data_IF_819721829625
#
_entry.id   IF_819721829625
#
_cell.length_a   1.000
_cell.length_b   1.000
_cell.length_c   1.000
_cell.angle_alpha   90.00
_cell.angle_beta   90.00
_cell.angle_gamma   90.00
#
_symmetry.space_group_name_H-M   'P 1'
#
loop_
_entity.id
_entity.type
_entity.pdbx_description
1 polymer ?
#
# COMPACT_ATOMS: atom_id res chain seq x y z
N UNK A 1 -16.25 13.57 15.16
CA UNK A 1 -16.78 14.14 14.50
C UNK A 1 -17.20 13.71 12.93
N UNK A 2 -15.55 13.80 12.19
CA UNK A 2 -15.88 12.68 10.99
C UNK A 2 -16.87 11.55 10.78
N UNK A 3 -16.22 10.58 12.18
CA UNK A 3 -17.00 9.47 11.68
C UNK A 3 -18.85 9.81 11.69
N UNK A 4 -19.48 10.24 12.18
CA UNK A 4 -20.63 10.67 12.53
C UNK A 4 -21.06 11.18 11.16
N UNK A 5 -20.35 12.41 10.37
CA UNK A 5 -20.82 12.96 9.55
C UNK A 5 -20.66 12.16 7.94
N UNK A 6 -19.76 11.36 7.90
CA UNK A 6 -19.32 10.43 6.87
C UNK A 6 -19.56 9.45 6.80
N UNK A 7 -19.45 8.27 7.80
CA UNK A 7 -20.18 7.13 8.05
C UNK A 7 -21.82 6.75 7.66
N UNK A 8 -21.43 6.21 6.41
CA UNK A 8 -22.81 5.31 5.52
C UNK A 8 -23.31 4.21 6.67
N UNK A 9 -24.42 3.98 7.21
CA UNK A 9 -24.12 2.44 7.85
C UNK A 9 -24.94 1.52 7.12
N UNK A 10 -26.04 1.99 5.98
CA UNK A 10 -26.31 0.91 5.04
C UNK A 10 -25.02 0.28 4.09
N UNK A 11 -24.47 1.09 3.84
CA UNK A 11 -23.20 0.93 2.79
C UNK A 11 -21.88 0.17 3.19
N UNK A 12 -21.71 0.16 4.93
CA UNK A 12 -20.82 0.10 5.52
C UNK A 12 -18.97 0.99 5.06
N UNK A 13 -19.87 2.18 4.90
CA UNK A 13 -18.35 3.05 4.41
C UNK A 13 -18.68 4.42 4.45
N UNK A 14 -17.70 5.09 4.29
CA UNK A 14 -16.93 6.51 4.23
C UNK A 14 -17.88 7.15 2.77
N UNK A 15 -18.58 8.29 3.19
CA UNK A 15 -19.22 8.69 2.06
C UNK A 15 -17.78 9.60 1.70
N UNK A 16 -17.73 9.52 0.33
CA UNK A 16 -16.86 10.67 -0.64
C UNK A 16 -17.16 11.84 0.07
N UNK A 17 -18.08 12.86 -0.47
CA UNK A 17 -18.38 13.88 0.06
C UNK A 17 -19.65 14.02 0.42
N UNK A 18 -20.20 15.60 0.95
CA UNK A 18 -21.48 16.09 1.46
C UNK A 18 -21.92 16.65 0.26
N UNK A 19 -23.22 16.47 0.06
CA UNK A 19 -23.82 17.74 -0.54
C UNK A 19 -23.95 19.01 0.12
N UNK A 20 -24.26 20.03 -0.99
CA UNK A 20 -24.96 21.82 0.12
C UNK A 20 -25.99 21.41 1.12
N UNK A 21 -26.83 20.13 1.23
CA UNK A 21 -27.64 20.41 1.93
C UNK A 21 -27.66 19.62 3.20
N UNK A 22 -25.96 19.47 3.50
CA UNK A 22 -25.31 18.02 4.36
C UNK A 22 -25.17 16.55 4.28
N UNK A 23 -26.44 16.24 3.45
CA UNK A 23 -26.68 14.99 3.11
C UNK A 23 -25.15 14.49 1.70
N UNK A 24 -24.87 12.92 3.07
CA UNK A 24 -23.59 12.05 2.22
C UNK A 24 -23.76 11.92 0.89
N UNK A 25 -23.41 11.93 -0.04
CA UNK A 25 -22.97 11.08 -0.90
C UNK A 25 -23.21 9.90 -0.92
N UNK A 26 -24.26 9.39 -1.17
CA UNK A 26 -24.14 7.95 -0.98
C UNK A 26 -24.28 6.63 -1.70
N UNK A 27 -22.37 6.61 -2.53
CA UNK A 27 -21.88 6.07 -3.27
C UNK A 27 -20.54 5.40 -2.96
N UNK A 28 -20.32 3.85 -3.17
CA UNK A 28 -19.15 3.15 -2.99
C UNK A 28 -17.81 3.79 -3.75
N UNK A 29 -17.27 4.34 -3.19
CA UNK A 29 -15.53 4.86 -4.30
C UNK A 29 -14.45 4.95 -3.62
N UNK A 30 -13.54 4.27 -4.02
CA UNK A 30 -12.05 4.64 -3.92
C UNK A 30 -11.87 5.58 -2.85
N UNK A 31 -11.98 6.70 -3.22
CA UNK A 31 -11.94 8.14 -2.31
C UNK A 31 -11.95 8.25 -1.13
N UNK A 32 -13.01 7.58 -1.02
CA UNK A 32 -13.74 7.41 0.58
C UNK A 32 -13.06 6.29 1.39
N UNK A 33 -12.28 5.69 1.09
CA UNK A 33 -11.42 4.89 1.03
C UNK A 33 -10.12 5.13 1.45
N UNK A 34 -9.63 6.29 1.05
CA UNK A 34 -8.38 6.85 1.16
C UNK A 34 -8.80 7.75 2.54
N UNK A 35 -9.70 7.66 3.30
CA UNK A 35 -9.98 8.14 4.75
C UNK A 35 -9.18 7.23 5.70
N UNK A 36 -8.79 5.78 5.28
CA UNK A 36 -8.13 4.92 6.14
C UNK A 36 -6.47 5.16 6.45
N UNK A 37 -5.83 6.14 5.54
CA UNK A 37 -4.82 6.35 4.98
C UNK A 37 -4.34 7.11 6.66
N UNK A 38 -5.44 7.72 7.02
CA UNK A 38 -4.93 8.74 7.81
C UNK A 38 -5.28 8.63 9.46
N UNK A 39 -5.83 7.63 9.38
CA UNK A 39 -6.23 6.60 10.58
C UNK A 39 -7.36 7.46 11.39
N UNK A 40 -8.01 8.35 10.63
CA UNK A 40 -9.28 9.36 11.11
C UNK A 40 -10.60 8.63 11.42
N UNK A 41 -10.65 7.45 10.57
CA UNK A 41 -11.72 6.14 11.07
C UNK A 41 -11.55 5.54 12.05
N UNK A 42 -12.82 5.04 12.50
CA UNK A 42 -12.86 4.19 13.77
C UNK A 42 -12.55 2.78 13.58
N UNK A 43 -11.95 2.32 14.33
CA UNK A 43 -11.01 0.45 14.17
C UNK A 43 -12.47 -0.25 13.56
N UNK A 44 -13.76 -0.30 14.11
CA UNK A 44 -14.62 -0.96 14.00
C UNK A 44 -14.73 -0.59 12.63
N UNK A 45 -14.88 0.78 12.12
CA UNK A 45 -15.96 1.32 10.98
C UNK A 45 -14.82 0.97 9.83
N UNK A 46 -13.06 1.17 9.91
CA UNK A 46 -12.24 0.58 9.24
C UNK A 46 -12.40 -1.02 8.56
N UNK A 47 -12.70 -1.78 9.57
CA UNK A 47 -12.59 -3.58 9.59
C UNK A 47 -14.27 -3.41 8.29
N UNK A 48 -14.89 -3.02 9.06
CA UNK A 48 -16.12 -2.83 7.55
C UNK A 48 -16.37 -2.66 6.67
N UNK A 49 -15.28 -1.21 6.44
CA UNK A 49 -15.14 -0.78 4.78
C UNK A 49 -14.27 -2.05 4.19
N UNK A 50 -13.12 -2.61 5.23
CA UNK A 50 -12.12 -3.43 4.77
C UNK A 50 -12.58 -5.01 3.89
N UNK A 51 -14.13 -4.89 4.82
CA UNK A 51 -14.65 -6.34 3.96
C UNK A 51 -15.57 -5.94 2.44
N UNK A 52 -15.95 -4.61 2.52
CA UNK A 52 -16.66 -3.75 1.40
C UNK A 52 -15.15 -3.53 0.31
N UNK A 53 -14.36 -3.26 0.55
CA UNK A 53 -13.08 -3.01 -0.34
C UNK A 53 -12.94 -4.19 -1.06
N UNK A 54 -13.26 -5.55 -0.78
CA UNK A 54 -12.53 -6.56 -0.56
C UNK A 54 -13.63 -7.24 -1.82
N UNK A 55 -14.67 -7.31 -1.47
CA UNK A 55 -15.60 -7.73 -2.00
C UNK A 55 -15.79 -7.36 -3.86
N UNK A 56 -15.89 -8.03 -4.32
CA UNK A 56 -16.18 -8.28 -5.60
C UNK A 56 -17.01 -7.16 -6.34
N UNK A 57 -17.62 -6.16 -5.88
CA UNK A 57 -17.95 -4.98 -6.38
C UNK A 57 -16.91 -4.11 -6.30
N UNK A 58 -15.92 -3.93 -5.23
CA UNK A 58 -15.09 -3.17 -5.57
C UNK A 58 -13.39 -3.61 -6.07
N UNK A 59 -13.29 -5.13 -5.40
CA UNK A 59 -12.00 -5.70 -5.96
C UNK A 59 -11.99 -6.34 -7.11
N UNK A 60 -11.17 -5.51 -8.58
CA UNK A 60 -11.65 -6.25 -9.47
C UNK A 60 -10.82 -7.29 -10.12
N UNK A 61 -9.84 -7.82 -9.20
CA UNK A 61 -8.64 -8.61 -9.25
C UNK A 61 -7.57 -8.39 -10.33
N UNK A 62 -7.82 -6.55 -10.41
CA UNK A 62 -6.47 -6.07 -11.04
C UNK A 62 -6.45 -5.01 -10.02
N UNK A 63 -6.99 -4.55 -8.78
CA UNK A 63 -7.17 -3.90 -8.20
C UNK A 63 -8.37 -3.12 -7.12
N UNK A 64 -8.51 -2.46 -6.83
CA UNK A 64 -10.14 -1.92 -6.17
C UNK A 64 -10.13 -0.58 -7.30
N UNK A 65 -10.88 -0.67 -7.35
CA UNK A 65 -12.12 0.58 -8.61
C UNK A 65 -12.35 1.38 -8.16
N UNK A 66 -12.62 2.56 -8.87
CA UNK A 66 -12.82 3.69 -8.46
C UNK A 66 -14.41 4.33 -7.99
N UNK A 67 -14.95 3.38 -8.48
CA UNK A 67 -16.84 3.32 -7.91
C UNK A 67 -16.98 2.02 -7.80
N UNK A 68 -17.59 1.37 -7.15
CA UNK A 68 -18.66 0.16 -7.05
C UNK A 68 -19.04 -0.30 -8.06
N UNK A 69 -18.42 -1.26 -8.25
CA UNK A 69 -19.56 -1.69 -9.74
C UNK A 69 -21.39 -2.11 -9.25
N UNK A 70 -22.14 -1.73 -8.66
CA UNK A 70 -23.21 -1.80 -7.78
C UNK A 70 -23.54 -0.18 -8.15
N UNK A 71 -22.61 0.22 -8.47
CA UNK A 71 -23.45 1.82 -8.05
C UNK A 71 -23.96 2.14 -9.82
N UNK A 72 -25.03 2.99 -10.01
CA UNK A 72 -25.73 3.07 -11.29
C UNK A 72 -24.96 4.14 -12.33
N UNK A 73 -23.78 4.98 -11.88
CA UNK A 73 -22.58 5.38 -12.68
C UNK A 73 -21.91 4.49 -12.93
N UNK A 74 -21.79 3.47 -12.58
CA UNK A 74 -20.44 2.61 -12.86
C UNK A 74 -20.39 2.13 -14.46
N UNK A 75 -18.99 2.65 -14.57
CA UNK A 75 -18.36 2.20 -15.89
C UNK A 75 -17.18 1.30 -15.99
N UNK A 76 -16.85 0.32 -16.11
CA UNK A 76 -15.27 0.03 -16.38
C UNK A 76 -14.39 0.89 -16.96
N UNK A 77 -15.08 1.42 -18.53
CA UNK A 77 -13.55 2.05 -18.72
C UNK A 77 -14.33 3.61 -18.89
N UNK A 78 -14.99 3.92 -17.68
CA UNK A 78 -14.79 5.57 -17.07
C UNK A 78 -13.60 5.78 -16.96
N UNK A 79 -13.36 7.12 -16.84
CA UNK A 79 -11.65 7.97 -16.00
C UNK A 79 -12.05 7.90 -14.69
N UNK A 80 -13.39 8.11 -14.45
CA UNK A 80 -13.49 8.11 -12.42
C UNK A 80 -14.78 7.08 -11.85
N UNK A 81 -15.34 6.70 -12.62
CA UNK A 81 -16.57 5.80 -12.38
C UNK A 81 -16.08 4.47 -12.48
N UNK A 82 -15.27 3.53 -12.34
CA UNK A 82 -14.81 2.41 -12.53
C UNK A 82 -13.63 1.92 -12.51
N UNK A 83 -12.74 2.71 -13.86
CA UNK A 83 -11.02 2.31 -13.59
C UNK A 83 -10.58 2.02 -12.51
N UNK A 84 -9.53 1.22 -12.20
CA UNK A 84 -8.99 1.46 -11.39
C UNK A 84 -7.15 1.96 -11.41
N UNK A 85 -6.76 2.66 -10.36
CA UNK A 85 -5.75 4.02 -10.61
C UNK A 85 -4.42 2.86 -9.80
N UNK A 86 -3.68 2.88 -10.07
CA UNK A 86 -2.52 2.38 -9.29
C UNK A 86 -1.91 3.56 -7.98
N UNK A 87 -2.26 4.61 -8.38
CA UNK A 87 -1.63 5.49 -6.94
C UNK A 87 -3.15 5.38 -6.07
N UNK A 88 -3.97 5.56 -6.04
CA UNK A 88 -5.18 5.29 -5.57
C UNK A 88 -5.47 4.25 -4.41
N UNK A 89 -4.90 2.42 -4.96
CA UNK A 89 -4.85 1.25 -4.96
C UNK A 89 -3.57 1.61 -3.71
N UNK A 90 -2.68 2.53 -4.11
CA UNK A 90 -0.98 1.81 -3.13
C UNK A 90 -1.67 2.45 -1.51
N UNK A 91 -2.46 3.79 -2.09
CA UNK A 91 -2.81 4.40 -0.72
C UNK A 91 -4.07 4.39 0.25
N UNK A 92 -4.97 3.40 -0.25
CA UNK A 92 -5.90 2.67 0.63
C UNK A 92 -5.19 1.50 1.13
N UNK A 93 -4.02 0.61 0.27
CA UNK A 93 -3.68 -0.73 0.57
C UNK A 93 -2.84 -0.39 1.79
N UNK A 94 -2.39 1.22 1.79
CA UNK A 94 -1.48 1.52 3.09
C UNK A 94 -2.40 2.03 4.59
N UNK A 95 -3.18 2.40 3.99
CA UNK A 95 -4.31 2.75 4.75
C UNK A 95 -4.89 1.43 5.55
N UNK A 96 -5.07 0.07 4.80
CA UNK A 96 -5.52 -1.15 5.20
C UNK A 96 -4.38 -1.33 5.98
N UNK A 97 -2.93 -1.63 5.60
CA UNK A 97 -2.16 -1.93 6.51
C UNK A 97 -1.94 -0.87 7.79
N UNK A 98 -2.55 0.33 8.35
CA UNK A 98 -1.99 1.17 8.87
C UNK A 98 -3.45 0.16 10.15
N UNK A 99 -4.04 0.06 9.74
CA UNK A 99 -5.56 -0.97 10.67
C UNK A 99 -5.14 -2.40 11.05
N UNK A 100 -3.68 -2.69 10.43
CA UNK A 100 -3.49 -4.25 10.66
C UNK A 100 -4.19 -5.32 9.93
N UNK A 101 -4.21 -4.92 8.50
CA UNK A 101 -5.16 -5.70 7.38
C UNK A 101 -4.16 -6.06 6.34
N UNK A 102 -3.18 -6.80 6.87
CA UNK A 102 -2.04 -6.96 6.67
C UNK A 102 -2.34 -7.87 5.39
N UNK A 103 -3.19 -8.56 4.99
CA UNK A 103 -3.65 -9.66 4.14
C UNK A 103 -4.21 -8.38 2.78
N UNK A 104 -5.64 -7.71 3.24
CA UNK A 104 -6.33 -7.05 2.77
C UNK A 104 -5.39 -6.30 1.86
N UNK A 105 -4.01 -5.33 2.58
CA UNK A 105 -3.26 -4.56 1.73
C UNK A 105 -2.63 -5.68 0.83
N UNK A 106 -1.93 -6.73 1.18
CA UNK A 106 -1.19 -7.20 0.26
C UNK A 106 -1.80 -8.04 -0.97
N UNK A 107 -3.20 -8.35 -0.98
CA UNK A 107 -3.92 -8.84 -1.86
C UNK A 107 -4.59 -7.58 -3.34
N UNK A 108 -4.49 -6.65 -2.35
CA UNK A 108 -4.60 -5.25 -3.47
C UNK A 108 -3.15 -4.94 -3.96
N UNK A 109 -2.00 -5.25 -3.13
CA UNK A 109 -0.80 -4.98 -3.88
C UNK A 109 -0.36 -5.70 -5.13
N UNK A 110 -0.30 -7.00 -4.91
CA UNK A 110 -0.21 -7.74 -5.18
C UNK A 110 -1.29 -7.85 -6.74
N UNK A 111 -2.24 -7.50 -6.82
CA UNK A 111 -3.52 -7.23 -7.91
C UNK A 111 -2.65 -6.42 -9.09
N UNK A 112 -2.47 -5.07 -7.98
CA UNK A 112 -1.79 -3.84 -8.96
C UNK A 112 -0.75 -4.17 -9.62
N UNK A 113 0.59 -4.90 -8.63
CA UNK A 113 1.74 -5.30 -9.44
C UNK A 113 1.90 -6.40 -10.47
N UNK A 114 0.62 -6.99 -10.25
CA UNK A 114 0.57 -7.75 -11.72
C UNK A 114 -0.09 -7.60 -12.97
N UNK A 115 -1.19 -6.39 -13.00
CA UNK A 115 -1.17 -5.49 -13.91
C UNK A 115 -0.22 -4.83 -14.82
N UNK A 116 1.37 -4.62 -13.82
CA UNK A 116 2.16 -4.46 -14.47
C UNK A 116 3.01 -5.10 -15.79
N UNK A 117 2.72 -6.65 -15.70
CA UNK A 117 3.24 -7.43 -16.65
C UNK A 117 2.08 -7.12 -17.86
N UNK A 118 1.12 -6.68 -18.09
CA UNK A 118 0.03 -6.58 -18.83
C UNK A 118 0.30 -5.41 -20.06
N UNK A 119 1.41 -4.79 -19.43
CA UNK A 119 1.51 -3.50 -20.03
C UNK A 119 2.62 -3.22 -20.71
N UNK A 120 3.73 -2.30 -21.45
CA UNK A 120 4.28 -2.31 -22.02
C UNK A 120 5.51 -2.20 -21.15
N UNK A 121 6.63 -2.76 -21.43
CA UNK A 121 8.09 -3.05 -20.51
C UNK A 121 7.43 -3.15 -18.82
N UNK A 122 6.52 -3.16 -18.39
CA UNK A 122 5.91 -3.82 -17.17
C UNK A 122 5.67 -2.53 -16.21
N UNK A 123 5.00 -1.29 -16.98
CA UNK A 123 5.09 -0.17 -16.44
C UNK A 123 3.61 0.07 -16.01
N UNK A 124 3.20 0.42 -14.93
CA UNK A 124 1.83 1.05 -14.39
C UNK A 124 1.08 2.67 -15.80
N UNK A 125 0.32 2.56 -16.02
CA UNK A 125 0.09 3.90 -16.56
C UNK A 125 -0.43 4.18 -15.64
N UNK A 126 -1.26 5.37 -16.12
CA UNK A 126 -2.54 6.09 -15.12
C UNK A 126 -3.23 5.77 -14.55
N UNK A 127 -4.26 5.01 -15.27
CA UNK A 127 -5.34 4.00 -15.22
C UNK A 127 -5.38 2.73 -15.85
N UNK A 128 -6.49 2.25 -15.84
CA UNK A 128 -6.86 0.87 -16.64
C UNK A 128 -8.28 0.60 -16.53
N UNK A 129 -8.56 -0.25 -17.57
CA UNK A 129 -10.52 -0.31 -17.38
C UNK A 129 -9.95 -1.46 -16.27
N UNK A 130 -11.18 -2.02 -15.45
CA UNK A 130 -11.40 -2.53 -14.45
C UNK A 130 -12.65 -3.86 -14.39
N UNK A 131 -12.07 -4.50 -15.38
CA UNK A 131 -13.62 -5.24 -16.14
C UNK A 131 -13.13 -6.62 -14.88
N UNK A 132 -14.00 -7.19 -14.11
CA UNK A 132 -13.96 -8.77 -13.37
C UNK A 132 -12.65 -9.55 -14.36
N UNK A 133 -11.61 -9.78 -13.52
CA UNK A 133 -10.62 -10.72 -13.83
C UNK A 133 -10.98 -11.80 -13.70
N UNK A 134 -11.25 -13.07 -14.68
CA UNK A 134 -11.69 -14.13 -14.82
C UNK A 134 -10.20 -14.87 -14.63
N UNK A 135 -10.50 -16.13 -14.14
CA UNK A 135 -9.22 -17.07 -14.58
C UNK A 135 -8.76 -17.46 -16.04
N UNK A 136 -7.40 -17.04 -15.97
CA UNK A 136 -6.69 -17.07 -17.72
C UNK A 136 -6.70 -15.66 -18.33
N UNK A 137 -7.41 -14.70 -17.71
CA UNK A 137 -7.02 -13.25 -18.20
C UNK A 137 -6.08 -12.65 -18.33
N UNK A 138 -5.53 -12.36 -19.25
CA UNK A 138 -4.12 -11.46 -19.56
C UNK A 138 -4.11 -10.40 -19.84
N UNK A 139 -5.19 -9.94 -20.59
CA UNK A 139 -5.39 -8.53 -21.22
C UNK A 139 -6.69 -7.72 -20.03
N UNK A 140 -5.83 -6.72 -20.24
CA UNK A 140 -6.15 -4.83 -19.77
C UNK A 140 -6.16 -4.09 -20.89
N UNK A 141 -7.64 -3.71 -20.87
CA UNK A 141 -7.51 -2.18 -22.25
C UNK A 141 -7.15 -1.41 -21.53
N UNK A 142 -6.41 -0.76 -22.39
CA UNK A 142 -5.66 0.30 -22.05
C UNK A 142 -6.26 1.43 -22.03
N UNK A 143 -6.89 2.56 -21.30
CA UNK A 143 -7.51 3.25 -20.99
C UNK A 143 -7.32 4.92 -22.41
N UNK A 144 -7.99 4.73 -23.57
CA UNK A 144 -7.17 5.54 -24.95
C UNK A 144 -6.75 6.98 -24.53
N UNK A 145 -6.79 8.11 -23.38
CA UNK A 145 -6.27 8.76 -23.34
C UNK A 145 -5.28 8.91 -22.00
N UNK A 146 -4.45 7.80 -21.29
CA UNK A 146 -3.92 8.19 -20.19
C UNK A 146 -2.56 8.57 -20.71
N UNK A 147 -2.25 8.94 -19.14
CA UNK A 147 -0.70 9.67 -19.34
C UNK A 147 -0.11 8.46 -19.31
N UNK A 148 0.96 8.05 -19.97
CA UNK A 148 2.00 6.64 -19.73
C UNK A 148 3.49 7.39 -20.28
N UNK A 149 4.15 7.18 -19.20
CA UNK A 149 4.06 7.02 -17.59
C UNK A 149 3.41 8.62 -16.81
N UNK A 150 2.38 8.76 -16.39
CA UNK A 150 1.99 10.17 -15.12
C UNK A 150 2.90 10.00 -13.83
N UNK A 151 3.19 11.12 -13.34
CA UNK A 151 3.71 11.15 -11.83
C UNK A 151 3.56 10.28 -11.43
N UNK A 152 2.16 10.38 -10.87
CA UNK A 152 1.79 9.26 -9.66
C UNK A 152 1.83 7.88 -9.79
N UNK A 153 1.44 7.59 -11.44
CA UNK A 153 1.67 6.17 -11.61
C UNK A 153 3.33 5.55 -11.45
N UNK A 154 4.12 6.32 -11.98
CA UNK A 154 6.11 6.10 -11.76
C UNK A 154 6.06 5.95 -9.62
N UNK A 155 5.39 6.33 -9.40
CA UNK A 155 5.49 6.54 -7.84
C UNK A 155 5.15 5.38 -7.10
N UNK A 156 3.95 4.51 -7.77
CA UNK A 156 3.06 3.46 -7.12
C UNK A 156 3.78 2.37 -7.18
N UNK A 157 4.68 1.84 -7.76
CA UNK A 157 5.13 0.53 -7.35
C UNK A 157 5.72 0.21 -6.35
N UNK A 158 6.92 2.01 -5.82
CA UNK A 158 7.73 1.84 -4.99
C UNK A 158 6.49 2.17 -3.56
N UNK A 159 5.49 2.93 -3.84
CA UNK A 159 4.91 3.16 -2.76
C UNK A 159 4.14 1.80 -1.92
N UNK A 160 3.96 0.91 -3.13
CA UNK A 160 3.28 -0.57 -2.72
C UNK A 160 4.20 -1.17 -2.08
N UNK A 161 5.82 -1.37 -2.57
CA UNK A 161 6.70 -1.89 -2.21
C UNK A 161 6.81 -1.53 -0.52
N UNK A 162 7.46 -0.29 -0.25
CA UNK A 162 7.57 0.22 1.07
C UNK A 162 6.21 0.08 1.61
N UNK A 163 4.84 -0.25 1.39
CA UNK A 163 3.87 -0.32 1.98
C UNK A 163 3.62 -1.99 2.88
N UNK A 164 4.07 -2.36 1.97
CA UNK A 164 3.95 -4.03 1.76
C UNK A 164 5.29 -4.49 2.82
N UNK A 165 6.49 -4.35 3.06
CA UNK A 165 7.63 -3.78 3.96
C UNK A 165 7.29 -3.21 5.50
N UNK A 166 6.10 -2.46 5.34
CA UNK A 166 5.73 -1.87 6.94
C UNK A 166 6.93 -0.79 6.71
N UNK A 167 7.78 -0.30 5.63
CA UNK A 167 8.78 0.21 6.17
C UNK A 167 8.43 2.07 6.71
N UNK A 168 9.18 2.49 7.54
CA UNK A 168 9.07 3.58 8.41
C UNK A 168 10.36 4.07 8.42
N UNK A 169 10.63 5.50 7.77
CA UNK A 169 12.18 6.05 8.29
C UNK A 169 11.43 6.87 9.69
N UNK A 170 12.58 7.18 10.52
CA UNK A 170 12.53 8.25 11.63
C UNK A 170 14.18 8.54 11.76
N UNK A 171 14.91 9.40 10.60
CA UNK A 171 16.47 9.68 10.65
C UNK A 171 16.59 10.54 11.81
N UNK A 172 15.75 11.61 12.30
CA UNK A 172 16.09 12.48 13.66
C UNK A 172 16.35 11.28 14.62
N UNK A 173 15.86 10.01 14.98
CA UNK A 173 16.14 8.68 16.02
C UNK A 173 17.53 7.73 15.24
N UNK A 174 17.84 8.03 14.43
CA UNK A 174 18.91 6.95 13.15
C UNK A 174 18.30 5.58 12.96
N UNK A 175 16.70 5.85 12.94
CA UNK A 175 16.26 4.26 12.77
C UNK A 175 15.32 4.29 11.66
N UNK A 176 15.24 3.18 10.89
CA UNK A 176 14.31 2.07 9.94
C UNK A 176 13.62 1.50 10.53
N UNK A 177 11.91 1.12 10.82
CA UNK A 177 11.10 0.44 11.34
C UNK A 177 10.64 -0.49 10.27
N UNK A 178 10.67 -1.85 10.45
CA UNK A 178 9.66 -2.38 9.48
C UNK A 178 8.44 -3.11 10.54
N UNK A 179 7.65 -2.62 10.07
CA UNK A 179 6.27 -3.35 10.84
C UNK A 179 5.39 -4.26 9.34
N UNK A 180 5.52 -5.66 10.15
CA UNK A 180 4.97 -6.77 9.57
C UNK A 180 5.39 -6.59 8.48
N UNK A 181 6.67 -6.63 7.78
CA UNK A 181 7.40 -7.12 6.60
C UNK A 181 6.91 -8.16 5.91
N UNK A 182 6.44 -8.41 4.18
CA UNK A 182 6.31 -8.90 3.88
C UNK A 182 6.69 -8.41 2.27
N UNK A 183 6.79 -9.86 1.62
CA UNK A 183 7.49 -9.72 0.08
C UNK A 183 6.03 -9.80 -1.22
N UNK A 184 5.81 -9.08 -2.15
CA UNK A 184 4.93 -9.33 -3.12
C UNK A 184 5.20 -10.37 -3.20
N UNK A 185 3.84 -10.71 -4.14
CA UNK A 185 3.77 -12.29 -4.74
C UNK A 185 4.81 -12.06 -6.62
N UNK A 186 5.60 -13.86 -6.16
CA UNK A 186 6.50 -13.84 -7.05
C UNK A 186 8.04 -12.88 -6.95
N UNK A 187 8.00 -11.94 -5.63
CA UNK A 187 9.85 -11.63 -5.26
C UNK A 187 9.86 -12.74 -3.76
N UNK A 188 11.35 -13.39 -4.61
CA UNK A 188 12.05 -14.13 -3.37
C UNK A 188 12.87 -13.43 -2.67
N UNK A 189 13.57 -12.27 -3.14
CA UNK A 189 14.34 -11.46 -2.35
C UNK A 189 14.11 -10.09 -3.12
N UNK A 190 14.66 -8.80 -1.97
CA UNK A 190 14.18 -7.54 -2.43
C UNK A 190 15.77 -6.92 -1.76
N UNK A 191 16.73 -6.27 -2.66
CA UNK A 191 17.63 -5.27 -2.19
C UNK A 191 17.30 -4.10 -2.60
N UNK A 192 17.50 -3.29 -1.07
CA UNK A 192 17.56 -1.85 -0.87
C UNK A 192 18.81 -1.23 -0.23
N UNK A 193 19.04 -0.03 -1.60
CA UNK A 193 20.27 0.56 -1.31
C UNK A 193 19.81 1.89 -0.98
N UNK A 194 21.43 2.30 -0.60
CA UNK A 194 20.95 3.78 -0.20
C UNK A 194 19.99 4.34 0.60
N UNK A 195 19.60 3.42 1.45
CA UNK A 195 18.18 3.73 2.38
C UNK A 195 18.79 5.42 3.34
N UNK A 196 18.13 5.94 3.88
CA UNK A 196 18.47 6.92 4.51
C UNK A 196 18.23 6.76 5.93
N UNK A 197 18.86 6.31 6.86
CA UNK A 197 19.46 6.19 8.21
C UNK A 197 19.39 7.55 9.01
N UNK A 198 20.14 8.40 8.54
CA UNK A 198 19.84 9.91 9.39
C UNK A 198 20.47 10.89 8.52
N UNK A 199 20.27 12.16 8.22
CA UNK A 199 20.75 12.66 7.07
C UNK A 199 22.04 12.77 6.38
N UNK A 200 22.91 12.00 7.00
CA UNK A 200 24.35 12.05 6.59
C UNK A 200 24.32 10.35 6.35
N UNK A 201 23.89 9.71 6.66
CA UNK A 201 24.29 7.81 6.61
C UNK A 201 23.41 7.47 6.05
N UNK A 202 23.35 6.40 4.98
CA UNK A 202 23.05 5.24 4.26
C UNK A 202 23.15 4.40 4.48
N UNK A 203 22.30 3.43 3.86
CA UNK A 203 22.50 1.73 4.47
C UNK A 203 21.69 0.83 3.32
N UNK A 204 22.82 -0.37 3.04
CA UNK A 204 21.96 -1.04 2.11
C UNK A 204 21.30 -2.33 2.91
N UNK A 205 20.14 -2.95 2.52
CA UNK A 205 19.42 -3.98 3.09
C UNK A 205 18.90 -4.88 2.25
N UNK A 206 19.40 -5.90 2.29
CA UNK A 206 18.77 -7.28 1.56
C UNK A 206 17.88 -7.82 2.58
N UNK A 207 16.46 -8.14 1.44
CA UNK A 207 15.35 -8.60 2.23
C UNK A 207 15.42 -10.47 1.55
N UNK A 208 14.95 -10.92 2.21
CA UNK A 208 15.38 -12.41 1.90
C UNK A 208 13.87 -13.50 1.94
N UNK A 209 12.81 -14.06 1.55
CA UNK A 209 11.86 -14.86 1.49
C UNK A 209 12.30 -15.73 2.12
N UNK A 210 11.49 -16.31 3.41
CA UNK A 210 11.68 -17.45 4.20
C UNK A 210 10.81 -18.67 3.93
N UNK A 211 10.94 -19.86 3.97
CA UNK A 211 10.58 -20.70 3.66
C UNK A 211 8.96 -20.71 4.85
N UNK A 212 7.42 -20.85 4.75
CA UNK A 212 6.50 -20.98 5.77
C UNK A 212 6.57 -20.02 6.71
N UNK A 213 7.07 -18.96 6.27
CA UNK A 213 6.93 -17.62 6.43
C UNK A 213 6.41 -16.21 6.11
N UNK A 214 5.59 -15.51 6.88
CA UNK A 214 4.90 -14.16 5.73
C UNK A 214 6.36 -13.59 5.92
N UNK A 215 6.96 -13.15 6.79
CA UNK A 215 8.15 -12.03 7.17
C UNK A 215 9.13 -12.55 6.71
N UNK A 216 9.68 -11.79 5.76
CA UNK A 216 11.22 -11.86 5.37
C UNK A 216 11.85 -12.13 6.37
N UNK A 217 13.77 -12.56 5.99
CA UNK A 217 15.05 -12.53 6.89
C UNK A 217 15.34 -10.77 6.10
N UNK A 218 15.86 -9.91 7.39
CA UNK A 218 15.79 -8.56 6.76
C UNK A 218 17.50 -8.90 7.19
N UNK A 219 18.08 -8.25 6.09
CA UNK A 219 20.03 -8.39 7.06
C UNK A 219 20.72 -7.30 6.21
N UNK A 220 21.70 -6.43 6.80
CA UNK A 220 22.35 -5.44 6.35
C UNK A 220 23.35 -5.85 5.42
N UNK A 221 23.60 -5.22 4.26
CA UNK A 221 24.60 -5.20 3.73
C UNK A 221 25.73 -5.07 3.66
N UNK A 222 25.99 -4.03 4.42
CA UNK A 222 27.26 -3.36 4.52
C UNK A 222 27.87 -3.87 5.89
N UNK A 223 29.14 -4.51 5.28
CA UNK A 223 30.11 -4.78 6.15
C UNK A 223 31.13 -3.80 6.62
N UNK A 224 30.82 -2.50 6.18
CA UNK A 224 31.83 -1.21 6.75
C UNK A 224 30.46 -0.27 8.05
N UNK A 225 29.79 -1.01 8.55
CA UNK A 225 28.47 -0.32 9.21
C UNK A 225 28.65 -0.27 10.68
N UNK A 226 30.51 -0.19 10.77
CA UNK A 226 30.69 -0.07 12.23
C UNK A 226 29.98 1.11 13.14
N UNK A 227 28.82 0.73 13.89
CA UNK A 227 27.57 0.97 14.92
C UNK A 227 26.72 0.94 14.57
N UNK A 228 26.24 0.25 13.48
CA UNK A 228 25.11 -0.23 12.98
C UNK A 228 24.22 -1.53 13.42
N UNK A 229 23.16 -1.64 13.73
CA UNK A 229 22.28 -2.77 14.14
C UNK A 229 21.41 -2.97 12.94
N UNK A 230 21.04 -4.05 12.82
CA UNK A 230 19.58 -4.57 12.23
C UNK A 230 19.11 -5.91 13.56
N UNK A 231 18.49 -5.41 13.74
CA UNK A 231 17.48 -6.56 14.84
C UNK A 231 16.12 -6.74 14.30
N UNK A 232 15.42 -7.55 14.26
CA UNK A 232 14.35 -8.76 13.90
C UNK A 232 13.65 -9.68 14.65
N UNK A 233 12.40 -9.08 15.38
CA UNK A 233 12.18 -10.05 16.74
C UNK A 233 10.36 -10.07 15.49
N UNK A 234 10.32 -11.80 15.57
CA UNK A 234 8.96 -11.92 15.31
C UNK A 234 8.55 -11.33 13.22
N UNK A 235 7.58 -10.05 13.48
CA UNK A 235 7.06 -9.49 12.42
C UNK A 235 7.25 -7.93 12.39
N UNK A 236 8.56 -8.03 13.19
CA UNK A 236 8.72 -6.07 13.68
C UNK A 236 10.70 -6.28 12.88
N UNK A 237 10.82 -5.35 12.69
CA UNK A 237 12.42 -5.25 12.36
C UNK A 237 12.96 -4.05 12.36
N UNK A 238 14.10 -3.64 12.90
CA UNK A 238 14.70 -2.32 13.47
C UNK A 238 15.85 -2.08 13.05
N UNK A 239 16.46 -1.43 11.86
CA UNK A 239 17.63 -1.01 11.66
C UNK A 239 18.22 -0.06 12.44
N UNK A 240 19.30 0.61 13.31
CA UNK A 240 19.56 1.46 14.08
C UNK A 240 20.72 2.00 14.38
N UNK A 241 21.35 3.02 14.67
CA UNK A 241 22.33 3.44 14.78
C UNK A 241 22.53 2.90 16.35
N UNK A 242 23.76 2.48 16.62
CA UNK A 242 24.06 1.67 18.05
C UNK A 242 24.84 2.37 18.33
N UNK A 243 24.31 3.34 19.25
CA UNK A 243 25.16 4.03 20.55
C UNK A 243 26.30 4.02 21.24
N UNK A 244 27.52 4.21 20.82
CA UNK A 244 29.05 4.26 21.63
C UNK A 244 28.56 4.96 23.04
N UNK A 245 28.36 4.16 23.84
CA UNK A 245 28.16 4.46 25.17
C UNK A 245 28.64 3.74 26.07
N UNK A 246 29.84 4.17 27.31
CA UNK A 246 30.61 3.75 28.46
C UNK A 246 31.81 2.44 28.33
N UNK A 247 32.53 3.13 27.36
CA UNK A 247 33.62 2.39 27.93
C UNK A 247 35.38 3.42 28.07
N UNK A 248 34.35 4.09 29.39
CA UNK A 248 35.03 5.44 29.64
C UNK A 248 34.39 5.36 31.38
N UNK A 249 34.74 4.04 31.84
CA UNK A 249 35.31 3.46 33.16
C UNK A 249 35.63 2.58 33.69
N UNK A 250 37.21 2.47 33.16
CA UNK A 250 38.02 1.63 33.87
C UNK A 250 39.50 2.62 33.77
N UNK A 251 39.97 3.53 34.25
CA UNK A 251 40.97 3.87 34.17
C UNK A 251 41.43 4.17 35.97
#
# INVERSE_FOLDING_TARGET
RFNAQYWMPDKQFIATALQANGQQLASVSSNGAQALLTGIVDNDKAHAMAKTLMSPEMLSGWGIRTLSSAEPAYDPLSYHNGSVWPHDNWLIAKGLKRYGMDEAAMTVINQVLDASSVFPGNRLPELYASFQREPGDNVLLPYPENCVPQAWAAGSPYGMLTTALGMRFDEARGRIIFEHPRLPDGMDAVDLEGLPLTPSIRVNLHLQAQPGKATPQITLKDAQAAGISCAQRGERAVVKLVSQAASAQAG
#
